data_IF_848546101998
#
_entry.id   IF_848546101998
#
_cell.length_a   1.000
_cell.length_b   1.000
_cell.length_c   1.000
_cell.angle_alpha   90.00
_cell.angle_beta   90.00
_cell.angle_gamma   90.00
#
_symmetry.space_group_name_H-M   'P 1'
#
loop_
_entity.id
_entity.type
_entity.pdbx_description
1 polymer ?
#
# COMPACT_ATOMS: atom_id res chain seq x y z
N UNK A 1 -4.53 -64.58 5.24
CA UNK A 1 -4.78 -63.37 5.55
C UNK A 1 -3.61 -62.06 5.33
N UNK A 2 -3.88 -61.50 4.61
CA UNK A 2 -3.17 -60.47 4.40
C UNK A 2 -3.52 -59.04 4.95
N UNK A 3 -2.92 -58.44 5.59
CA UNK A 3 -3.44 -57.48 6.25
C UNK A 3 -3.04 -56.29 5.45
N UNK A 4 -3.95 -55.24 4.69
CA UNK A 4 -3.42 -53.95 4.03
C UNK A 4 -3.08 -52.67 5.53
N UNK A 5 -2.22 -52.39 5.09
CA UNK A 5 -1.60 -51.31 5.61
C UNK A 5 -0.60 -50.64 4.17
N UNK A 6 -1.93 -49.31 3.29
CA UNK A 6 -1.19 -47.93 3.77
C UNK A 6 -2.32 -46.92 2.98
N UNK A 7 -3.10 -46.07 4.04
CA UNK A 7 -3.68 -45.27 3.57
C UNK A 7 -3.45 -43.76 4.14
N UNK A 8 -2.77 -44.08 5.45
CA UNK A 8 -2.45 -43.03 6.70
C UNK A 8 -0.84 -42.02 6.12
N UNK A 9 0.04 -42.47 5.03
CA UNK A 9 1.47 -41.80 5.25
C UNK A 9 0.94 -41.27 3.40
N UNK A 10 0.07 -41.95 2.69
CA UNK A 10 0.13 -40.68 1.17
C UNK A 10 -1.07 -39.56 2.06
N UNK A 11 -1.11 -39.42 2.70
CA UNK A 11 -2.49 -38.48 2.74
C UNK A 11 -1.93 -37.77 3.50
N UNK A 12 -0.82 -37.82 4.42
CA UNK A 12 0.08 -36.76 5.05
C UNK A 12 1.43 -35.86 4.16
N UNK A 13 1.73 -36.99 3.05
CA UNK A 13 2.54 -36.77 2.05
C UNK A 13 2.19 -35.59 1.05
N UNK A 14 0.83 -35.91 0.67
CA UNK A 14 0.41 -34.97 -0.19
C UNK A 14 -0.22 -33.89 0.50
N UNK A 15 -0.23 -33.74 1.66
CA UNK A 15 -0.68 -32.50 2.22
C UNK A 15 0.62 -31.81 2.47
N UNK A 16 1.34 -32.24 2.80
CA UNK A 16 3.02 -31.89 2.70
C UNK A 16 3.13 -30.84 2.00
N UNK A 17 2.84 -31.43 0.55
CA UNK A 17 3.28 -31.19 -1.25
C UNK A 17 2.28 -30.02 -1.60
N UNK A 18 0.83 -30.10 -1.05
CA UNK A 18 0.58 -29.23 -0.84
C UNK A 18 0.24 -27.44 -0.11
N UNK A 19 0.96 -28.05 1.08
CA UNK A 19 0.91 -26.72 1.57
C UNK A 19 2.63 -25.81 1.48
N UNK A 20 3.64 -26.81 0.78
CA UNK A 20 4.66 -26.03 0.37
C UNK A 20 4.34 -25.31 -0.80
N UNK A 21 3.67 -25.77 -2.02
CA UNK A 21 2.69 -25.27 -3.27
C UNK A 21 2.40 -24.06 -3.06
N UNK A 22 2.07 -23.73 -1.45
CA UNK A 22 1.30 -22.76 -1.25
C UNK A 22 2.07 -21.43 -0.10
N UNK A 23 3.11 -21.06 -1.07
CA UNK A 23 3.92 -20.05 -0.12
C UNK A 23 3.67 -19.09 -0.97
N UNK A 24 3.29 -17.81 0.04
CA UNK A 24 3.12 -16.57 -0.68
C UNK A 24 3.94 -15.82 -1.37
N UNK A 25 3.24 -15.97 -2.41
CA UNK A 25 4.21 -15.25 -3.50
C UNK A 25 3.90 -13.94 -4.16
N UNK A 26 3.50 -12.96 -3.60
CA UNK A 26 3.56 -11.62 -3.79
C UNK A 26 3.18 -11.18 -2.27
N UNK A 27 2.66 -11.27 -1.46
CA UNK A 27 2.54 -10.85 -0.02
C UNK A 27 3.29 -11.25 0.52
N UNK A 28 4.58 -12.32 0.63
CA UNK A 28 5.57 -12.64 1.43
C UNK A 28 6.19 -10.93 2.47
N UNK A 29 6.15 -9.84 1.46
CA UNK A 29 6.72 -8.95 2.08
C UNK A 29 5.55 -8.32 3.48
N UNK A 30 4.51 -8.49 3.63
CA UNK A 30 3.69 -8.30 4.14
C UNK A 30 4.09 -8.94 5.51
N UNK A 31 4.61 -10.23 5.45
CA UNK A 31 4.72 -11.23 6.71
C UNK A 31 6.28 -11.23 7.16
N UNK A 32 6.97 -10.72 6.25
CA UNK A 32 8.18 -10.08 6.85
C UNK A 32 8.19 -8.82 7.44
N UNK A 33 7.19 -7.60 7.11
CA UNK A 33 7.20 -6.61 7.77
C UNK A 33 6.57 -6.93 9.25
N UNK A 34 5.25 -7.59 9.54
CA UNK A 34 4.59 -7.91 10.31
C UNK A 34 5.76 -8.38 11.38
N UNK A 35 6.62 -9.46 11.09
CA UNK A 35 7.43 -9.77 12.18
C UNK A 35 8.81 -8.93 12.58
N UNK A 36 9.16 -7.90 11.24
CA UNK A 36 9.88 -6.63 11.81
C UNK A 36 9.24 -6.01 12.59
N UNK A 37 8.11 -5.53 12.70
CA UNK A 37 6.56 -4.40 13.06
C UNK A 37 7.08 -4.89 14.64
N UNK A 38 6.57 -6.85 14.95
CA UNK A 38 6.30 -7.19 16.14
C UNK A 38 7.59 -7.28 16.56
N UNK A 39 8.73 -7.15 16.64
CA UNK A 39 9.81 -7.75 16.80
C UNK A 39 10.77 -6.18 16.86
N UNK A 40 10.34 -4.64 16.32
CA UNK A 40 10.57 -3.72 16.95
C UNK A 40 10.01 -3.21 17.82
N UNK A 41 8.29 -3.97 18.02
CA UNK A 41 7.25 -3.15 19.26
C UNK A 41 7.62 -4.01 20.30
N UNK A 42 8.22 -5.15 20.35
CA UNK A 42 9.04 -6.24 21.72
C UNK A 42 9.92 -5.81 22.36
N UNK A 43 11.04 -4.82 21.41
CA UNK A 43 12.16 -4.52 21.99
C UNK A 43 11.30 -3.16 22.63
N UNK A 44 10.64 -2.39 22.25
CA UNK A 44 10.27 -1.05 22.89
C UNK A 44 9.56 -1.35 24.15
N UNK A 45 8.52 -2.35 23.89
CA UNK A 45 7.98 -2.89 25.00
C UNK A 45 8.74 -3.23 26.10
N UNK A 46 10.07 -4.28 26.05
CA UNK A 46 10.28 -4.75 26.56
C UNK A 46 11.33 -4.25 27.38
N UNK A 47 12.08 -2.96 27.09
CA UNK A 47 13.26 -1.90 27.49
C UNK A 47 11.86 -0.75 28.37
N UNK A 48 11.20 -0.31 27.45
CA UNK A 48 9.74 0.56 28.54
C UNK A 48 9.62 -0.04 30.11
N UNK A 49 9.38 -1.86 30.15
CA UNK A 49 8.82 -2.61 30.93
C UNK A 49 9.85 -2.88 32.00
N UNK A 50 11.26 -3.29 31.56
CA UNK A 50 12.26 -3.09 32.62
C UNK A 50 12.79 -1.73 32.96
N UNK A 51 12.61 -0.98 32.31
CA UNK A 51 12.52 0.91 32.88
C UNK A 51 11.42 1.30 33.76
N UNK A 52 10.58 0.56 33.86
CA UNK A 52 9.27 0.98 34.67
C UNK A 52 9.33 1.37 36.04
N UNK A 53 10.43 1.02 36.47
CA UNK A 53 10.70 1.37 37.53
C UNK A 53 9.53 0.28 38.89
N UNK A 54 8.91 1.33 40.00
CA UNK A 54 7.87 0.61 41.05
C UNK A 54 6.85 0.20 40.27
N UNK A 55 6.41 0.74 38.93
CA UNK A 55 5.26 -0.10 37.86
C UNK A 55 5.37 -1.34 37.31
N UNK A 56 6.61 -1.76 37.33
CA UNK A 56 6.94 -3.08 36.38
C UNK A 56 5.53 -3.88 37.48
N UNK A 57 5.56 -3.96 38.63
CA UNK A 57 5.13 -5.27 38.82
C UNK A 57 3.04 -4.95 38.41
N UNK A 58 2.95 -3.71 38.17
CA UNK A 58 1.79 -3.55 37.61
C UNK A 58 1.41 -4.02 36.23
N UNK A 59 2.60 -3.37 35.50
CA UNK A 59 2.63 -4.03 34.08
C UNK A 59 2.56 -5.93 34.04
N UNK A 60 3.17 -6.00 34.64
CA UNK A 60 3.27 -7.63 34.68
C UNK A 60 1.54 -8.26 35.38
N UNK A 61 1.01 -7.72 36.18
CA UNK A 61 -0.16 -8.10 36.48
C UNK A 61 -1.13 -8.08 35.51
N UNK A 62 -0.92 -6.45 34.75
CA UNK A 62 -1.95 -6.43 33.79
C UNK A 62 -1.29 -7.35 32.24
N UNK A 63 -0.06 -7.91 32.01
CA UNK A 63 0.21 -8.69 30.95
C UNK A 63 -0.21 -9.65 31.58
N UNK A 64 -0.26 -10.66 32.32
CA UNK A 64 -0.75 -11.91 32.70
C UNK A 64 -2.43 -12.31 32.82
N UNK A 65 -2.80 -10.81 33.24
CA UNK A 65 -4.27 -10.80 33.13
C UNK A 65 -4.85 -10.80 31.57
N UNK A 66 -4.20 -10.17 30.96
CA UNK A 66 -4.60 -9.77 28.96
C UNK A 66 -3.91 -11.36 28.60
N UNK A 67 -2.92 -11.65 28.79
CA UNK A 67 -2.49 -13.23 28.42
C UNK A 67 -3.84 -14.37 28.60
N UNK A 68 -4.31 -14.15 30.22
CA UNK A 68 -5.37 -15.16 30.50
C UNK A 68 -6.36 -15.07 29.74
N UNK A 69 -6.98 -13.71 29.11
CA UNK A 69 -8.32 -13.54 28.82
C UNK A 69 -8.21 -13.46 27.24
N UNK A 70 -7.26 -13.22 26.68
CA UNK A 70 -7.10 -13.31 25.32
C UNK A 70 -6.44 -14.52 24.61
N UNK A 71 -5.29 -15.24 25.72
CA UNK A 71 -4.63 -16.53 24.75
C UNK A 71 -5.74 -17.34 24.16
N UNK A 72 -6.95 -17.63 24.68
CA UNK A 72 -7.87 -18.97 24.24
C UNK A 72 -8.36 -18.05 23.10
N UNK A 73 -8.30 -16.63 22.83
CA UNK A 73 -8.94 -16.20 21.71
C UNK A 73 -8.29 -16.37 20.63
N UNK A 74 -6.74 -16.49 20.91
CA UNK A 74 -5.87 -16.22 19.95
C UNK A 74 -5.73 -17.58 19.48
N UNK A 75 -5.21 -18.34 20.18
CA UNK A 75 -5.84 -20.04 19.89
C UNK A 75 -6.62 -20.27 19.12
N UNK A 76 -7.73 -19.79 19.08
CA UNK A 76 -8.75 -19.97 18.18
C UNK A 76 -8.72 -19.34 16.85
N UNK A 77 -8.00 -17.89 16.80
CA UNK A 77 -7.73 -17.28 15.59
C UNK A 77 -7.09 -16.83 15.03
N UNK A 78 -5.36 -17.18 15.37
CA UNK A 78 -4.44 -17.28 14.80
C UNK A 78 -4.11 -18.01 13.15
N UNK A 79 -4.91 -18.52 12.92
CA UNK A 79 -4.08 -19.00 11.56
C UNK A 79 -5.21 -18.32 10.73
N UNK A 80 -6.21 -17.49 11.25
CA UNK A 80 -7.49 -16.97 10.20
C UNK A 80 -6.50 -15.61 9.57
N UNK A 81 -5.22 -14.88 10.17
CA UNK A 81 -5.33 -13.95 9.30
C UNK A 81 -4.17 -14.51 8.56
N UNK A 82 -3.41 -15.70 8.45
CA UNK A 82 -2.45 -16.02 7.79
C UNK A 82 -3.30 -16.95 6.56
N UNK A 83 -4.13 -17.48 6.78
CA UNK A 83 -5.53 -17.82 5.78
C UNK A 83 -5.68 -16.97 4.33
N UNK A 84 -6.49 -15.63 4.91
CA UNK A 84 -6.77 -14.32 4.70
C UNK A 84 -5.51 -13.71 3.32
N UNK A 85 -4.75 -13.77 4.27
CA UNK A 85 -3.61 -12.69 3.20
C UNK A 85 -3.13 -14.17 2.17
N UNK A 86 -3.21 -15.68 2.41
CA UNK A 86 -3.22 -16.82 0.96
C UNK A 86 -4.10 -16.17 0.36
N UNK A 87 -5.47 -16.36 0.68
CA UNK A 87 -6.08 -16.04 -0.45
C UNK A 87 -5.75 -14.71 -0.86
N UNK A 88 -5.70 -13.58 -0.62
CA UNK A 88 -5.45 -12.36 -1.03
C UNK A 88 -4.16 -12.37 -1.71
N UNK A 89 -3.19 -13.39 -2.03
CA UNK A 89 -2.32 -13.37 -2.84
C UNK A 89 -2.61 -14.24 -4.18
N UNK A 90 -3.09 -15.37 -3.50
CA UNK A 90 -3.71 -16.12 -4.73
C UNK A 90 -4.38 -15.14 -5.64
N UNK A 91 -5.70 -14.12 -5.00
CA UNK A 91 -6.08 -13.22 -5.62
C UNK A 91 -5.03 -12.21 -6.73
N UNK A 92 -4.50 -11.89 -6.27
CA UNK A 92 -2.95 -11.26 -6.48
C UNK A 92 -2.96 -11.90 -8.16
N UNK A 93 -2.19 -13.47 -7.80
CA UNK A 93 -1.96 -14.56 -8.91
C UNK A 93 -2.57 -14.27 -9.61
N UNK A 94 -4.09 -14.76 -9.36
CA UNK A 94 -5.07 -14.85 -10.60
C UNK A 94 -5.27 -13.40 -11.43
N UNK A 95 -5.65 -12.33 -10.99
CA UNK A 95 -5.01 -10.57 -11.49
C UNK A 95 -3.74 -10.57 -12.36
N UNK A 96 -2.75 -11.10 -11.29
CA UNK A 96 -1.46 -10.72 -12.61
C UNK A 96 -1.87 -11.42 -13.89
N UNK A 97 -2.16 -12.83 -13.41
CA UNK A 97 -2.20 -13.99 -14.75
C UNK A 97 -2.89 -13.54 -15.91
N UNK A 98 -4.21 -13.05 -15.26
CA UNK A 98 -5.41 -11.95 -16.46
C UNK A 98 -4.46 -10.96 -17.50
N UNK A 99 -3.54 -10.39 -16.13
CA UNK A 99 -3.08 -9.05 -16.88
C UNK A 99 -2.03 -9.34 -17.82
N UNK A 100 -1.40 -10.81 -18.03
CA UNK A 100 -0.03 -11.14 -17.98
C UNK A 100 -0.66 -11.44 -20.06
N UNK A 101 -1.75 -12.05 -19.60
CA UNK A 101 -2.58 -12.75 -21.18
C UNK A 101 -3.00 -11.78 -22.17
N UNK A 102 -3.36 -9.95 -21.58
CA UNK A 102 -3.95 -9.10 -22.42
C UNK A 102 -2.82 -8.23 -22.59
N UNK A 103 -1.85 -8.40 -21.77
CA UNK A 103 -0.71 -7.06 -22.26
C UNK A 103 0.61 -7.81 -22.85
N UNK A 104 0.56 -6.76 -23.99
CA UNK A 104 1.84 -6.95 -25.38
C UNK A 104 2.89 -7.35 -24.49
N UNK A 105 3.86 -7.69 -25.02
CA UNK A 105 5.00 -8.31 -24.32
C UNK A 105 6.02 -6.93 -25.06
N UNK A 106 6.00 -5.64 -25.49
CA UNK A 106 6.15 -4.70 -25.57
C UNK A 106 6.46 -4.01 -24.22
N UNK A 107 5.06 -3.76 -23.69
CA UNK A 107 4.83 -2.84 -22.70
C UNK A 107 4.93 -3.80 -21.40
N UNK A 108 5.35 -4.93 -21.22
CA UNK A 108 6.32 -5.63 -20.26
C UNK A 108 8.01 -5.19 -19.90
N UNK A 109 8.49 -4.96 -21.31
CA UNK A 109 10.07 -4.26 -21.57
C UNK A 109 9.82 -3.17 -20.88
N UNK A 110 8.96 -2.63 -21.30
CA UNK A 110 8.87 -0.75 -21.11
C UNK A 110 8.73 -0.72 -19.30
N UNK A 111 7.78 -1.64 -18.86
CA UNK A 111 7.57 -1.70 -17.31
C UNK A 111 8.96 -2.16 -16.66
N UNK A 112 9.88 -3.40 -17.22
CA UNK A 112 10.61 -4.01 -16.27
C UNK A 112 11.86 -2.48 -16.79
N UNK A 113 12.27 -1.78 -17.90
CA UNK A 113 13.01 -0.77 -17.88
C UNK A 113 12.67 0.49 -16.89
N UNK A 114 11.36 0.47 -16.76
CA UNK A 114 11.11 1.43 -15.56
C UNK A 114 11.39 0.99 -14.23
N UNK A 115 11.16 0.02 -13.77
CA UNK A 115 11.88 -0.55 -12.96
C UNK A 115 13.11 -0.60 -12.21
N UNK A 116 13.83 -0.81 -13.79
CA UNK A 116 15.42 -0.58 -13.63
C UNK A 116 15.90 0.98 -13.71
N UNK A 117 15.25 1.72 -14.26
CA UNK A 117 15.65 2.90 -13.89
C UNK A 117 14.89 3.61 -12.72
N UNK A 118 14.11 3.27 -12.05
CA UNK A 118 13.73 3.58 -10.57
C UNK A 118 14.88 3.19 -9.86
N UNK A 119 15.75 1.80 -9.58
CA UNK A 119 16.40 1.36 -8.77
C UNK A 119 17.78 1.58 -9.24
N UNK A 120 18.38 1.81 -10.62
CA UNK A 120 19.12 2.57 -10.49
C UNK A 120 19.43 4.30 -10.03
N UNK A 121 18.09 5.19 -10.02
CA UNK A 121 17.98 6.66 -9.32
C UNK A 121 18.03 5.96 -7.63
N UNK A 122 18.02 4.94 -7.53
CA UNK A 122 17.74 4.78 -5.92
C UNK A 122 19.37 4.43 -5.43
N UNK A 123 19.87 4.44 -5.95
CA UNK A 123 21.48 3.37 -6.08
C UNK A 123 22.31 4.37 -6.50
N UNK A 124 22.02 5.29 -7.29
CA UNK A 124 23.02 6.28 -7.68
C UNK A 124 23.02 7.82 -7.30
N UNK A 125 22.01 8.10 -6.74
CA UNK A 125 21.11 9.35 -5.96
C UNK A 125 20.34 10.05 -7.29
N UNK A 126 20.46 10.26 -8.36
CA UNK A 126 20.63 10.24 -9.72
C UNK A 126 18.56 11.00 -9.58
N UNK A 127 18.54 11.74 -8.57
CA UNK A 127 17.03 12.13 -8.48
C UNK A 127 16.83 13.09 -9.73
N UNK A 128 17.87 14.03 -9.84
CA UNK A 128 17.58 15.19 -10.95
C UNK A 128 16.95 14.57 -12.32
N UNK A 129 17.65 13.13 -12.61
CA UNK A 129 17.54 12.48 -14.37
C UNK A 129 15.43 11.61 -13.77
N UNK A 130 15.88 11.15 -13.44
CA UNK A 130 14.72 10.56 -12.17
C UNK A 130 13.33 11.54 -12.49
N UNK A 131 13.51 12.53 -11.66
CA UNK A 131 12.78 14.08 -12.04
C UNK A 131 12.38 14.76 -13.16
N UNK A 132 13.31 14.46 -14.21
CA UNK A 132 13.61 14.86 -15.59
C UNK A 132 12.70 13.90 -16.55
N UNK A 133 12.51 12.61 -16.03
CA UNK A 133 11.81 11.46 -16.82
C UNK A 133 10.41 11.03 -16.33
N UNK A 134 10.10 11.81 -15.28
CA UNK A 134 9.30 12.09 -14.21
C UNK A 134 7.97 13.30 -15.38
N UNK A 135 9.02 14.18 -14.85
CA UNK A 135 8.71 15.34 -15.82
C UNK A 135 7.96 14.68 -17.48
N UNK A 136 9.14 14.44 -17.82
CA UNK A 136 8.60 14.43 -19.55
C UNK A 136 7.10 12.82 -20.00
N UNK A 137 7.40 12.14 -18.71
CA UNK A 137 5.83 11.20 -18.69
C UNK A 137 4.86 12.16 -18.50
N UNK A 138 4.69 12.76 -17.42
CA UNK A 138 3.89 13.75 -16.71
C UNK A 138 3.47 14.82 -18.01
N UNK A 139 4.18 15.49 -18.38
CA UNK A 139 4.33 16.76 -19.25
C UNK A 139 3.02 15.93 -20.75
N UNK A 140 3.72 14.58 -21.26
CA UNK A 140 2.64 13.90 -22.36
C UNK A 140 1.78 13.29 -22.06
N UNK A 141 1.57 12.59 -20.50
CA UNK A 141 0.28 12.34 -20.35
C UNK A 141 -0.86 13.64 -19.51
N UNK A 142 -0.67 14.82 -19.27
CA UNK A 142 -1.36 16.06 -18.57
C UNK A 142 -2.21 16.39 -19.72
N UNK A 143 -2.19 16.60 -21.17
CA UNK A 143 -2.81 17.02 -21.53
C UNK A 143 -3.86 16.15 -21.82
N UNK A 144 -3.91 14.94 -21.56
CA UNK A 144 -4.79 13.76 -22.02
C UNK A 144 -5.64 13.65 -21.04
N UNK A 145 -4.98 13.71 -19.52
CA UNK A 145 -5.68 13.76 -18.55
C UNK A 145 -6.74 14.99 -18.36
N UNK A 146 -5.89 16.09 -18.39
CA UNK A 146 -6.49 17.52 -18.42
C UNK A 146 -7.97 17.57 -19.00
N UNK A 147 -8.14 16.60 -20.85
CA UNK A 147 -8.98 16.18 -21.85
C UNK A 147 -9.83 15.96 -21.02
N UNK A 148 -10.00 14.30 -19.90
CA UNK A 148 -10.88 13.39 -20.01
C UNK A 148 -10.88 14.36 -18.86
N UNK A 149 -10.46 14.23 -17.81
CA UNK A 149 -11.14 15.86 -16.51
C UNK A 149 -12.19 16.53 -17.19
N UNK A 150 -12.08 17.36 -18.16
CA UNK A 150 -13.18 18.35 -18.48
C UNK A 150 -14.23 17.55 -19.28
N UNK A 151 -13.84 16.95 -19.99
CA UNK A 151 -15.44 15.87 -20.19
C UNK A 151 -15.92 15.32 -19.24
N UNK A 152 -15.61 14.54 -18.27
CA UNK A 152 -16.04 14.29 -17.38
C UNK A 152 -16.63 14.97 -16.40
N UNK A 153 -16.11 16.31 -16.30
CA UNK A 153 -17.01 17.37 -15.90
C UNK A 153 -17.77 17.94 -16.64
N UNK A 154 -17.88 18.68 -17.68
CA UNK A 154 -19.23 18.78 -18.35
C UNK A 154 -20.27 17.71 -18.20
N UNK A 155 -20.01 16.46 -18.27
CA UNK A 155 -20.97 15.40 -17.97
C UNK A 155 -21.53 15.61 -16.69
N UNK A 156 -20.82 15.77 -15.62
CA UNK A 156 -21.20 15.71 -14.66
C UNK A 156 -22.25 17.13 -14.29
N UNK A 157 -21.63 18.18 -15.17
CA UNK A 157 -22.74 19.57 -14.89
C UNK A 157 -24.28 19.70 -15.43
N UNK A 158 -24.19 18.56 -16.40
CA UNK A 158 -25.95 18.27 -17.36
C UNK A 158 -26.46 17.42 -15.73
N UNK A 159 -25.98 16.69 -14.64
CA UNK A 159 -26.92 16.08 -13.63
C UNK A 159 -27.96 17.05 -13.22
N UNK A 160 -28.52 17.06 -12.67
CA UNK A 160 -29.36 18.25 -12.11
C UNK A 160 -29.22 18.35 -10.58
N UNK A 161 -28.82 17.28 -9.92
CA UNK A 161 -28.10 17.16 -8.33
C UNK A 161 -26.90 17.83 -8.35
N UNK A 162 -25.93 18.11 -9.19
CA UNK A 162 -24.27 18.02 -9.24
C UNK A 162 -24.31 19.58 -8.75
N UNK A 163 -24.53 20.47 -9.38
CA UNK A 163 -24.39 22.14 -9.07
C UNK A 163 -24.17 22.27 -7.84
N UNK A 164 -25.74 21.96 -6.81
CA UNK A 164 -25.56 21.89 -5.19
C UNK A 164 -24.67 20.92 -4.66
N UNK A 165 -24.15 19.62 -5.23
CA UNK A 165 -23.14 18.73 -4.54
C UNK A 165 -21.84 19.48 -4.60
N UNK A 166 -21.55 20.15 -5.86
CA UNK A 166 -20.10 20.98 -6.81
C UNK A 166 -19.96 22.30 -4.67
N UNK A 167 -21.09 23.03 -5.26
CA UNK A 167 -21.58 24.09 -4.09
C UNK A 167 -20.95 23.83 -2.98
N UNK A 168 -21.57 22.06 -2.20
CA UNK A 168 -21.04 22.33 -0.89
C UNK A 168 -19.66 21.64 -0.61
N UNK A 169 -18.66 20.79 -1.77
CA UNK A 169 -17.74 20.14 -1.61
C UNK A 169 -16.45 20.97 -2.52
N UNK A 170 -16.55 21.64 -2.99
CA UNK A 170 -15.50 22.43 -4.03
C UNK A 170 -15.33 23.36 -2.84
N UNK A 171 -15.45 24.40 -2.17
CA UNK A 171 -14.87 25.40 -0.80
C UNK A 171 -13.85 24.25 -0.16
N UNK A 172 -14.50 23.20 0.58
CA UNK A 172 -13.80 21.92 0.94
C UNK A 172 -12.58 21.37 0.16
N UNK A 173 -12.52 21.37 -0.78
CA UNK A 173 -11.74 20.89 -1.87
C UNK A 173 -11.09 21.62 -2.17
N UNK A 174 -10.74 23.33 -2.19
CA UNK A 174 -10.41 24.47 -2.03
C UNK A 174 -9.65 24.84 -1.04
N UNK A 175 -10.43 24.41 0.26
CA UNK A 175 -9.36 24.69 1.55
C UNK A 175 -8.49 23.32 2.10
N UNK A 176 -9.05 22.13 1.89
CA UNK A 176 -7.74 21.02 1.91
C UNK A 176 -6.19 21.11 0.66
N UNK A 177 -6.82 21.59 -0.22
CA UNK A 177 -5.32 21.77 -1.78
C UNK A 177 -5.08 22.73 -0.91
N UNK A 178 -5.06 23.81 -0.68
CA UNK A 178 -4.32 25.20 0.25
C UNK A 178 -3.49 24.55 1.43
N UNK A 179 -4.07 24.12 2.42
CA UNK A 179 -3.39 23.60 3.37
C UNK A 179 -2.36 22.52 2.87
N UNK A 180 -2.65 21.62 2.27
CA UNK A 180 -1.69 20.65 1.69
C UNK A 180 -0.51 21.42 1.37
N UNK A 181 -1.16 22.18 0.08
CA UNK A 181 0.26 23.27 -0.87
C UNK A 181 1.17 23.78 0.24
N UNK A 182 0.56 24.26 1.27
CA UNK A 182 1.34 24.94 2.67
C UNK A 182 2.02 24.43 2.91
N UNK A 183 1.23 22.81 3.45
CA UNK A 183 2.22 21.93 4.38
C UNK A 183 3.74 21.75 3.81
N UNK A 184 3.32 21.47 2.44
CA UNK A 184 4.36 20.97 1.27
C UNK A 184 5.33 22.05 1.41
N UNK A 185 5.25 23.49 0.68
CA UNK A 185 6.15 24.40 1.22
C UNK A 185 6.82 24.73 2.00
N UNK A 186 6.44 24.60 3.41
CA UNK A 186 7.11 24.99 4.75
C UNK A 186 7.58 23.65 4.80
N UNK A 187 7.52 22.59 4.55
CA UNK A 187 8.11 21.22 5.07
C UNK A 187 9.32 21.04 3.68
N UNK A 188 9.20 21.71 2.78
CA UNK A 188 10.54 21.35 1.93
C UNK A 188 11.48 23.02 1.82
N UNK A 189 11.28 24.13 2.67
CA UNK A 189 11.62 25.08 3.60
C UNK A 189 12.23 24.54 4.72
N UNK A 190 12.08 23.61 5.35
CA UNK A 190 12.75 23.10 6.57
C UNK A 190 13.55 22.25 6.13
N UNK A 191 13.58 21.85 5.15
CA UNK A 191 14.25 20.77 4.32
C UNK A 191 14.67 18.93 5.23
N UNK A 192 12.90 18.99 5.31
CA UNK A 192 12.55 17.66 4.88
C UNK A 192 12.62 16.97 4.10
N UNK A 193 13.75 16.17 4.04
CA UNK A 193 13.80 15.15 2.49
C UNK A 193 12.32 14.47 1.78
N UNK A 194 11.34 14.46 2.83
CA UNK A 194 10.20 13.51 2.41
C UNK A 194 9.42 14.93 1.35
N UNK A 195 9.61 15.93 1.58
CA UNK A 195 8.54 16.79 0.92
C UNK A 195 9.38 17.40 -0.62
N UNK A 196 10.40 16.94 -1.20
CA UNK A 196 11.22 16.69 -2.40
C UNK A 196 10.69 15.35 -3.30
N UNK A 197 9.40 14.96 -2.67
CA UNK A 197 8.77 13.83 -3.28
C UNK A 197 7.17 14.34 -3.51
N UNK A 198 6.90 15.36 -2.79
CA UNK A 198 5.32 15.67 -2.65
C UNK A 198 4.70 16.62 -3.28
N UNK A 199 4.32 16.49 -4.79
CA UNK A 199 3.89 17.53 -5.80
C UNK A 199 3.10 18.83 -4.88
N UNK A 200 3.49 20.04 -5.52
CA UNK A 200 2.06 20.89 -5.40
C UNK A 200 1.40 20.54 -6.58
N UNK A 201 0.17 21.03 -5.63
CA UNK A 201 -1.32 20.93 -6.62
C UNK A 201 -1.39 22.03 -7.40
N UNK A 202 -1.20 22.13 -8.81
CA UNK A 202 -1.71 23.67 -9.60
C UNK A 202 -2.79 24.36 -9.56
N UNK A 203 -3.58 24.87 -8.64
CA UNK A 203 -4.68 25.46 -8.58
C UNK A 203 -5.07 26.31 -9.56
N UNK A 204 -3.91 27.19 -9.98
CA UNK A 204 -4.44 28.27 -10.87
C UNK A 204 -4.59 27.66 -12.38
N UNK A 205 -3.83 26.38 -13.00
CA UNK A 205 -4.06 26.11 -13.63
C UNK A 205 -5.43 25.47 -14.13
N UNK A 206 -5.61 24.69 -12.96
CA UNK A 206 -7.32 23.80 -12.57
C UNK A 206 -7.98 24.49 -12.50
N UNK A 207 -8.13 25.84 -11.93
CA UNK A 207 -9.09 26.70 -12.01
C UNK A 207 -9.34 27.23 -13.51
N UNK A 208 -8.33 27.37 -14.41
CA UNK A 208 -7.88 28.30 -15.52
C UNK A 208 -8.81 27.05 -17.14
N UNK A 209 -8.25 25.50 -16.52
CA UNK A 209 -8.65 24.80 -17.60
C UNK A 209 -10.24 24.48 -17.32
N UNK A 210 -10.66 24.49 -16.01
CA UNK A 210 -12.45 24.11 -15.80
C UNK A 210 -13.49 25.75 -15.87
N UNK A 211 -12.40 27.15 -15.69
CA UNK A 211 -13.52 27.95 -16.13
C UNK A 211 -13.71 28.00 -18.19
N UNK A 212 -12.42 27.46 -18.82
CA UNK A 212 -12.64 27.17 -20.08
C UNK A 212 -13.41 26.33 -20.40
N UNK A 213 -14.18 25.30 -19.50
CA UNK A 213 -14.99 23.85 -19.90
C UNK A 213 -16.44 23.90 -20.19
#
# INVERSE_FOLDING_TARGET
MASEVPATQQFVEQNEEQQQQQQLKYLEFVQFATIQALMHAAIVYTYAKERSGPLKSGVESVEEAVKTVVAPVYDKFHLVPVELLKYADRKVDESVAEIDRHVPSNVKKASSQACYVVSEVRRTGVVDVASGLAKTVYDKCEPKAEQAAVSAWRKLKQLPLFPRVADAVLPKAAYCTEKYNETVALSAEKGYRVSAYLPLVPTEKIVNVFASA
#
